data_IF_667611597898
#
_entry.id   IF_667611597898
#
_cell.length_a   1.000
_cell.length_b   1.000
_cell.length_c   1.000
_cell.angle_alpha   90.00
_cell.angle_beta   90.00
_cell.angle_gamma   90.00
#
_symmetry.space_group_name_H-M   'P 1'
#
loop_
_entity.id
_entity.type
_entity.pdbx_description
1 polymer ?
#
# COMPACT_ATOMS: atom_id res chain seq x y z
N UNK A 1 -1.54 15.71 16.90
CA UNK A 1 -1.38 14.47 16.96
C UNK A 1 -2.11 13.81 14.97
N UNK A 2 -1.30 13.23 14.28
CA UNK A 2 -1.28 13.16 12.94
C UNK A 2 -2.39 11.71 12.74
N UNK A 3 -3.34 11.57 12.20
CA UNK A 3 -3.83 10.39 11.48
C UNK A 3 -2.94 10.29 9.98
N UNK A 4 -1.90 9.41 9.64
CA UNK A 4 -1.14 9.35 8.63
C UNK A 4 -2.05 8.35 7.37
N UNK A 5 -2.93 8.95 6.73
CA UNK A 5 -3.03 8.00 5.07
C UNK A 5 -2.49 7.78 4.12
N UNK A 6 -2.34 6.43 4.15
CA UNK A 6 -1.32 6.53 2.69
C UNK A 6 -2.06 5.54 2.13
N UNK A 7 -2.21 6.03 0.81
CA UNK A 7 -2.45 5.19 -0.60
C UNK A 7 -1.17 4.94 -1.00
N UNK A 8 -1.49 3.07 -1.68
CA UNK A 8 -0.44 2.70 -1.53
C UNK A 8 -0.52 1.89 -3.04
N UNK A 9 -0.19 2.25 -4.22
CA UNK A 9 -0.47 2.00 -5.62
C UNK A 9 0.51 0.79 -5.90
N UNK A 10 -0.02 -0.54 -6.10
CA UNK A 10 0.54 -1.69 -5.96
C UNK A 10 -0.30 -3.06 -6.93
N UNK A 11 0.53 -3.98 -7.56
CA UNK A 11 0.62 -5.30 -7.90
C UNK A 11 0.59 -6.34 -7.12
N UNK A 12 0.05 -7.32 -6.83
CA UNK A 12 0.41 -8.42 -6.20
C UNK A 12 1.11 -9.69 -6.83
N UNK A 13 1.68 -9.07 -8.34
CA UNK A 13 2.69 -9.93 -8.64
C UNK A 13 4.37 -9.18 -8.81
N UNK A 14 3.86 -7.72 -8.38
CA UNK A 14 5.33 -7.11 -8.18
C UNK A 14 6.08 -7.26 -7.03
N UNK A 15 7.38 -7.45 -7.07
CA UNK A 15 8.20 -8.02 -6.34
C UNK A 15 8.82 -6.90 -5.11
N UNK A 16 9.04 -5.70 -6.01
CA UNK A 16 9.44 -4.63 -5.18
C UNK A 16 8.28 -3.82 -4.43
N UNK A 17 6.85 -4.65 -4.58
CA UNK A 17 5.77 -3.70 -4.17
C UNK A 17 5.48 -4.64 -2.47
N UNK A 18 6.48 -6.12 -2.63
CA UNK A 18 6.11 -6.60 -1.54
C UNK A 18 7.54 -5.94 -0.81
N UNK A 19 9.07 -5.72 -1.13
CA UNK A 19 9.62 -4.88 -0.46
C UNK A 19 9.05 -4.10 0.13
N UNK A 20 8.30 -2.99 -0.69
CA UNK A 20 7.83 -1.97 -0.41
C UNK A 20 6.97 -2.13 0.83
N UNK A 21 6.35 -3.13 1.25
CA UNK A 21 5.15 -3.71 1.79
C UNK A 21 6.04 -3.15 3.34
N UNK A 22 7.02 -3.87 3.47
CA UNK A 22 8.29 -4.48 4.12
C UNK A 22 8.93 -3.48 4.84
N UNK A 23 9.34 -2.62 3.91
CA UNK A 23 9.89 -0.84 4.45
C UNK A 23 8.71 -0.36 5.08
N UNK A 24 8.05 0.00 4.79
CA UNK A 24 6.46 0.53 5.30
C UNK A 24 6.41 0.33 6.51
N UNK A 25 5.92 -1.21 6.45
CA UNK A 25 5.48 -1.65 8.44
C UNK A 25 6.97 -1.78 9.14
N UNK A 26 8.19 -1.43 8.74
CA UNK A 26 9.09 -1.44 9.66
C UNK A 26 9.53 0.69 9.47
N UNK A 27 9.11 1.80 8.74
CA UNK A 27 9.13 2.94 9.24
C UNK A 27 7.88 3.25 9.97
N UNK A 28 6.96 2.65 9.57
CA UNK A 28 5.96 2.47 10.81
C UNK A 28 6.18 2.46 12.25
N UNK A 29 6.82 1.04 12.47
CA UNK A 29 7.48 0.87 13.36
C UNK A 29 8.45 1.58 14.50
N UNK A 30 9.52 1.91 13.61
CA UNK A 30 10.21 2.88 13.74
C UNK A 30 9.95 4.02 14.26
N UNK A 31 9.47 4.73 13.88
CA UNK A 31 8.64 6.43 14.01
C UNK A 31 7.85 6.18 15.10
N UNK A 32 6.22 4.93 15.33
CA UNK A 32 5.61 4.82 16.52
C UNK A 32 6.54 4.75 18.04
N UNK A 33 8.03 4.09 18.04
CA UNK A 33 8.83 4.09 18.77
C UNK A 33 8.94 5.50 19.54
N UNK A 34 9.30 6.26 18.43
CA UNK A 34 9.72 8.06 19.05
C UNK A 34 8.33 8.71 19.11
N UNK A 35 7.07 8.46 18.28
CA UNK A 35 6.02 9.44 17.84
C UNK A 35 5.00 8.39 18.37
N UNK A 36 4.35 8.18 19.50
CA UNK A 36 3.38 6.66 19.37
C UNK A 36 2.27 6.81 19.45
N UNK A 37 1.75 8.58 19.57
CA UNK A 37 0.04 9.19 19.84
C UNK A 37 -0.47 9.20 17.75
N UNK A 38 0.60 8.52 17.15
CA UNK A 38 0.67 8.91 15.85
C UNK A 38 -0.56 7.95 15.23
N UNK A 39 -1.10 7.87 14.55
CA UNK A 39 -1.83 6.06 14.10
C UNK A 39 -2.00 6.79 12.40
N UNK A 40 -1.77 5.06 11.65
CA UNK A 40 -1.74 5.22 10.03
C UNK A 40 -2.98 4.32 9.60
N UNK A 41 -3.28 4.80 8.29
CA UNK A 41 -4.59 4.38 7.81
C UNK A 41 -3.73 4.21 6.46
N UNK A 42 -3.67 2.75 5.82
CA UNK A 42 -3.11 2.68 4.90
C UNK A 42 -4.27 1.34 3.33
N UNK A 43 -4.54 2.35 2.93
CA UNK A 43 -5.42 1.55 1.84
C UNK A 43 -4.45 1.57 0.17
N UNK A 44 -4.79 -0.38 0.11
CA UNK A 44 -4.08 -0.38 -1.15
C UNK A 44 -5.03 0.27 -2.32
N UNK A 45 -4.53 0.23 -3.32
CA UNK A 45 -5.05 0.80 -4.92
C UNK A 45 -4.40 -0.28 -6.00
N UNK A 46 -5.45 -0.39 -6.56
CA UNK A 46 -4.81 -1.46 -7.92
C UNK A 46 -3.57 -0.92 -8.88
N UNK A 47 -2.92 -1.79 -9.49
CA UNK A 47 -2.30 -1.42 -10.11
C UNK A 47 -2.13 -2.51 -11.11
N UNK A 48 -2.04 -2.70 -12.63
CA UNK A 48 -1.91 -3.84 -13.42
C UNK A 48 -0.75 -3.82 -14.35
N UNK A 49 0.52 -4.67 -14.02
CA UNK A 49 1.77 -4.45 -14.28
C UNK A 49 1.36 -4.98 -15.99
N UNK A 50 0.98 -6.73 -15.99
CA UNK A 50 0.47 -6.56 -17.22
C UNK A 50 -1.31 -7.16 -17.11
N UNK A 51 -2.28 -6.64 -17.32
CA UNK A 51 -2.87 -6.95 -17.57
C UNK A 51 -3.84 -8.19 -19.07
N UNK A 52 -2.61 -8.13 -19.90
CA UNK A 52 -2.95 -9.18 -20.94
C UNK A 52 -2.25 -10.93 -20.14
N UNK A 53 -1.91 -10.17 -19.09
CA UNK A 53 -1.20 -11.61 -18.81
C UNK A 53 -2.33 -13.25 -18.76
N UNK A 54 -2.46 -14.23 -18.86
CA UNK A 54 -2.85 -15.57 -18.94
C UNK A 54 -4.01 -15.68 -17.61
N UNK A 55 -5.23 -15.32 -17.91
CA UNK A 55 -5.51 -16.19 -16.22
C UNK A 55 -5.48 -17.27 -15.93
N UNK A 56 -6.96 -17.79 -15.27
CA UNK A 56 -6.33 -19.12 -14.64
C UNK A 56 -6.17 -20.32 -15.54
N UNK A 57 -5.12 -21.42 -15.43
CA UNK A 57 -4.18 -21.78 -14.64
C UNK A 57 -2.56 -20.53 -14.82
N UNK A 58 -2.88 -19.51 -15.52
CA UNK A 58 -1.74 -18.85 -15.54
C UNK A 58 -0.53 -19.43 -16.05
N UNK A 59 0.42 -18.91 -15.98
CA UNK A 59 1.84 -19.82 -16.69
C UNK A 59 3.24 -19.59 -15.45
N UNK A 60 4.32 -20.68 -15.96
CA UNK A 60 5.02 -20.81 -15.33
C UNK A 60 5.96 -19.35 -15.10
N UNK A 61 5.96 -19.12 -13.72
CA UNK A 61 6.77 -17.83 -13.24
C UNK A 61 8.23 -17.94 -14.39
N UNK A 62 8.87 -19.23 -13.62
CA UNK A 62 10.52 -19.40 -14.55
C UNK A 62 10.42 -18.94 -16.03
N UNK A 63 9.69 -19.80 -16.58
CA UNK A 63 9.20 -19.67 -18.23
C UNK A 63 8.97 -17.96 -18.57
N UNK A 64 8.10 -17.56 -17.79
CA UNK A 64 7.48 -15.94 -18.32
C UNK A 64 9.14 -15.15 -17.60
N UNK A 65 10.26 -15.26 -16.73
CA UNK A 65 11.34 -15.07 -16.80
C UNK A 65 12.12 -15.88 -17.91
N UNK A 66 12.39 -16.62 -18.22
CA UNK A 66 13.36 -16.82 -19.16
C UNK A 66 12.80 -16.01 -20.62
N UNK A 67 11.76 -15.68 -21.23
CA UNK A 67 11.26 -15.06 -22.32
C UNK A 67 11.55 -14.34 -22.12
N UNK A 68 11.87 -13.08 -20.85
CA UNK A 68 12.04 -11.98 -20.81
C UNK A 68 13.43 -11.65 -21.21
N UNK A 69 14.39 -12.43 -20.23
CA UNK A 69 15.22 -12.01 -19.83
C UNK A 69 16.34 -12.81 -20.01
N UNK A 70 17.73 -12.92 -20.89
CA UNK A 70 18.90 -13.35 -20.50
C UNK A 70 19.13 -14.32 -19.41
N UNK A 71 19.70 -15.54 -19.21
CA UNK A 71 19.84 -16.84 -18.08
C UNK A 71 20.88 -15.45 -16.71
N UNK A 72 21.80 -14.68 -17.61
CA UNK A 72 22.78 -14.27 -16.61
C UNK A 72 22.44 -12.68 -16.14
N UNK A 73 21.63 -12.15 -16.85
CA UNK A 73 20.74 -11.06 -16.26
C UNK A 73 19.59 -11.89 -15.23
N UNK A 74 18.80 -12.84 -15.73
CA UNK A 74 18.02 -13.20 -14.68
C UNK A 74 18.65 -13.75 -12.91
N UNK A 75 19.81 -14.01 -13.50
CA UNK A 75 20.90 -14.82 -12.38
C UNK A 75 21.03 -13.57 -11.55
N UNK A 76 21.32 -12.30 -12.14
CA UNK A 76 21.93 -10.73 -11.40
C UNK A 76 20.43 -10.29 -10.55
N UNK A 77 19.68 -10.59 -11.84
CA UNK A 77 17.72 -9.86 -10.86
C UNK A 77 17.82 -10.68 -9.88
N UNK A 78 17.86 -11.80 -9.63
CA UNK A 78 17.28 -12.74 -8.74
C UNK A 78 18.35 -12.58 -7.41
N UNK A 79 19.73 -12.79 -7.77
CA UNK A 79 20.13 -12.51 -6.59
C UNK A 79 20.40 -11.05 -6.50
N UNK A 80 19.73 -9.74 -6.93
CA UNK A 80 19.77 -8.38 -6.13
C UNK A 80 18.45 -8.76 -5.31
N UNK A 81 17.63 -9.32 -5.97
CA UNK A 81 16.37 -9.15 -5.29
C UNK A 81 16.30 -10.25 -3.53
N UNK A 82 17.11 -11.57 -4.32
CA UNK A 82 17.09 -11.83 -2.72
C UNK A 82 17.83 -11.28 -1.53
N UNK A 83 18.67 -10.67 -1.92
CA UNK A 83 19.87 -9.84 -1.27
C UNK A 83 18.83 -8.51 -0.55
N UNK A 84 17.96 -7.85 -0.98
CA UNK A 84 17.23 -6.85 -0.75
C UNK A 84 16.24 -7.81 -0.05
N UNK A 85 15.68 -8.41 -0.51
CA UNK A 85 14.14 -9.26 0.32
C UNK A 85 15.07 -9.76 1.47
N UNK A 86 16.18 -10.50 1.96
CA UNK A 86 16.84 -10.70 3.02
C UNK A 86 17.02 -9.83 3.94
N UNK A 87 17.15 -8.78 3.75
CA UNK A 87 17.69 -7.57 4.22
C UNK A 87 16.03 -7.18 5.21
N UNK A 88 15.38 -7.57 4.05
CA UNK A 88 13.87 -7.01 4.50
C UNK A 88 12.90 -8.01 5.13
N UNK A 89 13.37 -9.33 5.69
CA UNK A 89 13.10 -10.01 6.12
C UNK A 89 12.25 -11.37 5.09
N UNK A 90 12.52 -11.12 3.45
CA UNK A 90 11.74 -12.22 3.12
C UNK A 90 12.63 -13.33 2.46
N UNK A 91 12.02 -14.00 2.05
CA UNK A 91 13.39 -15.42 1.42
C UNK A 91 11.94 -15.74 0.15
N UNK A 92 12.80 -14.57 -0.94
CA UNK A 92 11.80 -14.87 -2.42
C UNK A 92 12.19 -16.55 -2.54
N UNK A 93 10.80 -16.97 -3.13
CA UNK A 93 10.83 -18.48 -4.27
C UNK A 93 10.62 -17.83 -5.46
N UNK A 94 11.07 -18.74 -6.49
CA UNK A 94 11.62 -18.08 -7.51
C UNK A 94 10.46 -18.94 -8.74
N UNK A 95 9.72 -19.96 -8.48
CA UNK A 95 8.90 -20.42 -8.70
C UNK A 95 7.71 -20.72 -8.50
N UNK A 96 6.61 -21.65 -8.99
CA UNK A 96 5.32 -21.29 -9.48
C UNK A 96 4.80 -20.80 -10.60
N UNK A 97 3.29 -20.47 -9.80
CA UNK A 97 2.33 -19.56 -11.52
C UNK A 97 2.54 -18.23 -11.27
N UNK A 98 2.11 -17.71 -12.27
CA UNK A 98 2.03 -15.98 -12.47
C UNK A 98 1.23 -16.03 -13.60
N UNK A 99 0.18 -15.15 -13.69
CA UNK A 99 -1.01 -14.10 -14.79
C UNK A 99 -1.66 -12.87 -14.51
N UNK A 100 -2.66 -12.94 -14.30
CA UNK A 100 -3.72 -11.74 -14.58
C UNK A 100 -3.75 -11.64 -13.02
N UNK A 101 -3.64 -10.50 -12.67
CA UNK A 101 -3.98 -10.28 -11.31
C UNK A 101 -5.26 -9.54 -11.04
N UNK A 102 -6.14 -9.48 -11.76
CA UNK A 102 -7.49 -8.65 -11.81
C UNK A 102 -8.28 -9.62 -10.38
N UNK A 103 -8.59 -10.45 -10.14
CA UNK A 103 -9.05 -11.44 -9.20
C UNK A 103 -8.56 -10.77 -8.20
N UNK A 104 -7.22 -10.77 -7.52
CA UNK A 104 -6.59 -10.69 -6.93
C UNK A 104 -6.94 -8.94 -5.93
N UNK A 105 -6.92 -8.56 -7.20
CA UNK A 105 -6.89 -6.85 -6.92
C UNK A 105 -8.54 -6.61 -6.55
N UNK A 106 -9.08 -7.18 -7.18
CA UNK A 106 -10.84 -7.45 -6.73
C UNK A 106 -11.06 -7.79 -4.95
N UNK A 107 -10.63 -8.78 -5.40
CA UNK A 107 -10.52 -9.28 -3.56
C UNK A 107 -9.89 -8.97 -2.41
N UNK A 108 -9.05 -7.57 -2.63
CA UNK A 108 -8.57 -6.93 -2.12
C UNK A 108 -9.10 -5.97 -1.72
N UNK A 109 -9.82 -5.13 -2.94
CA UNK A 109 -10.55 -4.13 -2.90
C UNK A 109 -12.11 -4.49 -1.80
N UNK A 110 -13.13 -5.82 -2.21
CA UNK A 110 -14.05 -6.15 -1.42
C UNK A 110 -13.60 -6.30 0.27
N UNK A 111 -12.23 -6.74 0.62
CA UNK A 111 -12.08 -6.82 1.99
C UNK A 111 -11.91 -5.62 2.53
N UNK A 112 -11.14 -4.33 1.51
CA UNK A 112 -11.10 -3.45 2.08
C UNK A 112 -12.29 -2.51 2.55
N UNK A 113 -13.54 -2.31 1.56
CA UNK A 113 -14.07 -1.93 1.96
C UNK A 113 -15.45 -2.69 3.00
N UNK A 114 -15.42 -3.99 2.91
CA UNK A 114 -16.09 -4.96 4.10
C UNK A 114 -15.55 -4.87 5.59
N UNK A 115 -14.50 -5.12 5.55
CA UNK A 115 -13.71 -4.98 7.06
C UNK A 115 -12.46 -4.43 7.33
N UNK A 116 -12.45 -2.97 6.62
CA UNK A 116 -11.53 -2.08 6.52
C UNK A 116 -10.14 -2.24 5.97
N UNK A 117 -9.41 -1.07 6.39
CA UNK A 117 -8.28 -0.59 6.03
C UNK A 117 -6.80 -1.45 6.48
N UNK A 118 -7.06 -1.96 7.85
CA UNK A 118 -6.18 -3.08 8.31
C UNK A 118 -6.29 -4.31 7.96
N UNK A 119 -7.91 -4.48 7.51
CA UNK A 119 -8.11 -6.27 7.33
C UNK A 119 -7.22 -6.17 5.72
N UNK A 120 -7.76 -5.15 5.08
CA UNK A 120 -6.81 -4.91 3.56
C UNK A 120 -5.20 -5.33 3.68
N UNK A 121 -4.41 -4.18 4.55
CA UNK A 121 -3.30 -4.72 4.72
C UNK A 121 -2.54 -5.80 5.08
N UNK A 122 -3.60 -6.84 5.90
CA UNK A 122 -3.00 -7.76 6.38
C UNK A 122 -3.43 -9.05 4.94
N UNK A 123 -4.49 -8.70 4.42
CA UNK A 123 -4.72 -9.61 3.38
C UNK A 123 -3.46 -9.04 1.86
N UNK A 124 -3.28 -8.10 1.49
CA UNK A 124 -2.06 -7.80 1.33
C UNK A 124 -0.81 -8.37 1.56
N UNK A 125 -0.30 -8.42 2.53
CA UNK A 125 0.84 -9.11 3.04
C UNK A 125 0.48 -10.63 3.16
N UNK A 126 -0.14 -11.23 3.38
CA UNK A 126 -0.71 -12.92 3.24
C UNK A 126 -0.66 -13.22 1.65
N UNK A 127 -1.59 -11.99 0.61
CA UNK A 127 -1.21 -12.89 -0.71
C UNK A 127 0.38 -12.83 -1.36
N UNK A 128 1.56 -11.48 -0.72
CA UNK A 128 2.39 -11.30 -1.21
C UNK A 128 3.75 -12.55 -0.74
N UNK A 129 2.93 -12.57 0.81
CA UNK A 129 4.09 -14.39 1.33
C UNK A 129 3.60 -15.36 0.20
N UNK A 130 2.30 -15.75 -0.44
CA UNK A 130 1.64 -17.14 -0.43
C UNK A 130 2.23 -16.92 -2.08
N UNK A 131 2.62 -15.43 -3.16
CA UNK A 131 3.08 -15.73 -4.13
C UNK A 131 4.76 -15.50 -4.08
N UNK A 132 5.47 -15.05 -3.60
CA UNK A 132 6.77 -14.71 -3.47
C UNK A 132 7.49 -16.01 -2.21
N UNK A 133 6.57 -16.28 -1.25
CA UNK A 133 7.52 -17.29 -0.54
C UNK A 133 7.23 -18.71 -0.26
N UNK A 134 5.99 -19.12 -0.79
CA UNK A 134 4.76 -19.85 -0.67
C UNK A 134 5.04 -20.82 -2.41
N UNK A 135 5.22 -20.33 -3.71
CA UNK A 135 5.27 -20.27 -4.57
C UNK A 135 3.98 -20.67 -5.39
N UNK A 136 2.99 -19.79 -4.76
CA UNK A 136 1.69 -20.23 -5.23
C UNK A 136 1.17 -19.68 -6.14
N UNK A 137 -0.30 -19.72 -6.58
CA UNK A 137 -0.84 -19.27 -8.54
C UNK A 137 -1.54 -18.36 -7.46
N UNK A 138 -1.23 -16.52 -8.28
CA UNK A 138 -1.97 -15.73 -7.95
C UNK A 138 -3.49 -15.91 -8.59
N UNK A 139 -3.18 -16.60 -9.56
CA UNK A 139 -5.26 -16.42 -11.07
C UNK A 139 -5.78 -17.78 -10.08
N UNK A 140 -5.44 -18.58 -8.72
CA UNK A 140 -6.20 -19.52 -8.39
C UNK A 140 -7.47 -18.44 -7.02
N UNK A 141 -8.49 -18.52 -7.48
CA UNK A 141 -9.63 -17.96 -6.96
C UNK A 141 -9.33 -18.91 -5.71
N UNK A 142 -9.55 -19.76 -5.44
CA UNK A 142 -9.86 -20.83 -4.39
C UNK A 142 -8.64 -20.70 -3.61
N UNK A 143 -7.50 -20.39 -4.01
CA UNK A 143 -6.14 -20.18 -3.00
C UNK A 143 -6.04 -18.69 -2.70
N UNK A 144 -6.62 -17.90 -3.33
CA UNK A 144 -6.50 -16.15 -3.34
C UNK A 144 -7.59 -16.08 -2.32
N UNK A 145 -8.89 -16.48 -1.88
CA UNK A 145 -9.67 -16.73 -1.11
C UNK A 145 -9.30 -17.36 0.31
N UNK A 146 -8.29 -18.27 -0.22
CA UNK A 146 -7.80 -18.78 1.44
C UNK A 146 -6.90 -18.24 1.68
N UNK A 147 -6.36 -17.41 1.13
CA UNK A 147 -5.24 -16.15 1.57
C UNK A 147 -6.00 -15.35 2.43
N UNK A 148 -6.82 -14.87 1.50
CA UNK A 148 -7.76 -13.32 2.37
C UNK A 148 -8.43 -14.09 3.54
N UNK A 149 -8.88 -14.98 3.33
CA UNK A 149 -9.43 -15.40 4.87
C UNK A 149 -8.42 -15.96 5.93
N UNK A 150 -7.02 -16.20 5.64
CA UNK A 150 -5.72 -16.29 6.70
C UNK A 150 -5.60 -14.99 6.88
N UNK A 151 -5.60 -13.82 6.23
CA UNK A 151 -5.87 -12.50 6.58
C UNK A 151 -6.87 -11.26 7.16
N UNK A 152 -7.88 -12.70 7.75
CA UNK A 152 -9.05 -11.52 8.31
C UNK A 152 -10.04 -11.34 7.31
N UNK A 153 -10.07 -11.53 5.91
CA UNK A 153 -11.08 -10.87 5.35
C UNK A 153 -12.09 -11.74 5.08
N UNK A 154 -12.48 -12.86 6.07
CA UNK A 154 -13.51 -13.64 6.52
C UNK A 154 -13.73 -14.64 5.00
N UNK A 155 -15.60 -14.80 4.52
CA UNK A 155 -15.68 -15.32 3.47
C UNK A 155 -15.41 -14.87 1.87
N UNK A 156 -14.02 -14.43 2.02
CA UNK A 156 -13.51 -13.80 0.46
C UNK A 156 -14.32 -14.44 -0.37
N UNK A 157 -14.24 -15.74 -0.78
CA UNK A 157 -14.39 -16.41 -1.43
C UNK A 157 -16.23 -16.32 -2.82
N UNK A 158 -16.74 -16.13 -1.00
CA UNK A 158 -18.39 -15.93 -1.66
C UNK A 158 -18.89 -14.48 -1.43
N UNK A 159 -17.56 -13.45 -1.25
CA UNK A 159 -17.98 -11.94 -1.74
C UNK A 159 -17.28 -12.28 -3.10
N UNK A 160 -16.53 -12.66 -3.51
CA UNK A 160 -15.31 -12.45 -5.10
C UNK A 160 -16.77 -12.89 -5.89
N UNK A 161 -17.53 -14.23 -6.05
CA UNK A 161 -18.67 -14.81 -6.43
C UNK A 161 -19.93 -14.17 -6.70
N UNK A 162 -20.00 -13.31 -5.84
CA UNK A 162 -21.14 -12.44 -5.73
C UNK A 162 -21.32 -10.64 -5.86
N UNK A 163 -20.00 -10.30 -5.47
CA UNK A 163 -19.63 -9.15 -6.29
C UNK A 163 -18.87 -8.25 -7.41
N UNK A 164 -17.70 -9.79 -7.28
CA UNK A 164 -16.82 -9.58 -8.03
C UNK A 164 -16.96 -8.61 -9.69
N UNK A 165 -17.76 -9.31 -10.01
CA UNK A 165 -17.88 -8.42 -11.76
C UNK A 165 -17.87 -6.54 -11.49
N UNK A 166 -19.16 -6.16 -10.02
CA UNK A 166 -19.29 -4.58 -10.09
C UNK A 166 -18.04 -4.55 -9.39
N UNK A 167 -17.35 -4.82 -8.04
CA UNK A 167 -16.00 -4.51 -7.67
C UNK A 167 -15.03 -4.48 -8.89
N UNK A 168 -15.12 -5.90 -9.90
CA UNK A 168 -13.99 -5.46 -11.11
C UNK A 168 -14.18 -4.09 -12.30
N UNK A 169 -15.41 -3.75 -12.17
CA UNK A 169 -15.36 -2.71 -12.90
C UNK A 169 -14.70 -1.39 -11.72
N UNK A 170 -15.23 -1.53 -10.53
CA UNK A 170 -14.68 -0.04 -10.05
C UNK A 170 -12.91 -0.59 -9.94
N UNK A 171 -12.79 -1.59 -9.31
CA UNK A 171 -11.06 -1.81 -9.13
C UNK A 171 -9.95 -1.20 -10.88
N UNK A 172 -10.93 -1.71 -12.40
CA UNK A 172 -10.43 -1.09 -13.54
C UNK A 172 -10.45 0.20 -13.43
N UNK A 173 -11.89 0.65 -13.00
CA UNK A 173 -11.40 1.95 -13.38
C UNK A 173 -10.45 2.59 -12.50
N UNK A 174 -10.44 2.58 -11.46
CA UNK A 174 -9.36 3.22 -10.32
C UNK A 174 -7.59 2.46 -10.81
N UNK A 175 -7.61 1.61 -11.72
CA UNK A 175 -6.30 1.43 -11.88
C UNK A 175 -6.13 2.25 -13.11
N UNK A 176 -6.81 2.23 -13.88
CA UNK A 176 -6.69 3.26 -15.45
C UNK A 176 -6.46 4.89 -14.84
N UNK A 177 -7.38 5.26 -14.04
CA UNK A 177 -7.24 6.21 -13.30
C UNK A 177 -5.69 6.57 -12.61
N UNK A 178 -5.43 5.74 -11.91
CA UNK A 178 -3.89 5.52 -11.45
C UNK A 178 -2.49 5.90 -12.29
N UNK A 179 -2.59 5.00 -13.90
CA UNK A 179 -2.23 5.15 -14.79
C UNK A 179 -2.10 6.47 -15.44
N UNK A 180 -3.34 6.70 -16.05
CA UNK A 180 -3.61 7.81 -16.65
C UNK A 180 -3.15 9.18 -15.60
N UNK A 181 -3.19 9.24 -14.18
CA UNK A 181 -2.90 10.57 -13.52
C UNK A 181 -1.12 10.55 -13.19
N UNK A 182 -0.50 9.40 -14.26
CA UNK A 182 0.99 9.88 -14.17
C UNK A 182 1.29 8.59 -13.40
N UNK A 183 0.95 7.99 -12.81
CA UNK A 183 1.32 6.47 -12.06
C UNK A 183 1.94 5.66 -12.97
N UNK A 184 3.46 5.57 -13.22
CA UNK A 184 4.28 5.15 -14.68
C UNK A 184 4.77 3.83 -13.86
N UNK A 185 4.65 3.51 -12.34
CA UNK A 185 5.51 2.60 -11.63
C UNK A 185 5.30 2.11 -10.30
N UNK A 186 4.98 0.77 -9.59
CA UNK A 186 4.59 0.51 -8.28
C UNK A 186 6.09 -0.49 -7.84
N UNK A 187 5.95 -0.18 -6.60
CA UNK A 187 5.11 0.68 -5.25
C UNK A 187 5.39 1.94 -5.59
N UNK A 188 3.74 2.73 -5.28
CA UNK A 188 3.77 3.81 -5.02
C UNK A 188 2.98 4.41 -3.84
N UNK A 189 3.74 5.22 -3.17
CA UNK A 189 2.96 5.69 -2.20
C UNK A 189 2.56 6.82 -1.90
N UNK A 190 1.50 7.32 -1.76
CA UNK A 190 1.03 8.91 -1.65
C UNK A 190 0.38 8.62 0.18
N UNK A 191 1.48 9.65 0.48
CA UNK A 191 1.16 10.17 2.09
C UNK A 191 0.27 11.42 2.12
N UNK A 192 -0.54 11.63 2.93
CA UNK A 192 -1.47 12.49 2.86
C UNK A 192 -2.40 13.45 1.84
N UNK A 193 -2.17 13.20 0.50
CA UNK A 193 -2.27 13.54 -0.90
C UNK A 193 -1.20 14.75 -1.01
N UNK A 194 -0.12 14.77 0.10
CA UNK A 194 1.27 15.62 -0.54
C UNK A 194 2.58 15.36 -0.51
N UNK A 195 2.78 14.14 -0.05
CA UNK A 195 4.01 13.51 -0.23
C UNK A 195 4.18 12.03 -1.45
N UNK A 196 4.90 12.33 -1.97
CA UNK A 196 4.76 11.14 -2.90
C UNK A 196 6.33 9.78 -3.22
N UNK A 197 6.55 8.90 -2.59
CA UNK A 197 7.17 7.95 -2.89
C UNK A 197 6.84 6.96 -3.68
N UNK A 198 7.86 6.93 -4.67
CA UNK A 198 7.86 6.45 -5.88
C UNK A 198 8.95 4.87 -5.69
N UNK A 199 8.34 3.72 -5.54
CA UNK A 199 9.55 2.90 -5.70
C UNK A 199 9.47 2.48 -3.94
N UNK A 200 10.26 1.09 -4.07
CA UNK A 200 10.45 0.17 -2.69
C UNK A 200 11.36 1.39 -2.25
N UNK A 201 11.13 2.81 -1.78
CA UNK A 201 12.41 3.51 -0.92
C UNK A 201 12.91 2.76 0.59
N UNK A 202 13.77 3.14 0.28
CA UNK A 202 14.33 2.84 1.96
C UNK A 202 13.40 3.12 3.29
N UNK A 203 13.73 1.97 4.51
CA UNK A 203 12.82 2.52 5.44
C UNK A 203 12.93 4.50 6.39
N UNK A 204 14.74 5.05 5.95
CA UNK A 204 14.68 6.05 6.17
C UNK A 204 14.14 6.99 6.06
N UNK A 205 13.83 6.98 4.21
CA UNK A 205 13.27 7.82 3.76
C UNK A 205 11.84 8.15 4.35
N UNK A 206 10.95 6.64 4.40
CA UNK A 206 9.34 7.15 5.03
C UNK A 206 9.92 7.55 6.33
N UNK A 207 10.93 7.28 7.05
CA UNK A 207 10.52 7.95 8.93
C UNK A 207 10.71 9.85 8.60
N UNK A 208 11.10 9.76 7.71
CA UNK A 208 12.03 11.20 6.97
C UNK A 208 10.71 11.90 6.86
N UNK A 209 10.24 11.57 5.48
CA UNK A 209 8.41 12.24 5.12
C UNK A 209 7.57 12.34 6.71
N UNK A 210 7.46 11.04 7.47
CA UNK A 210 6.61 10.92 8.37
C UNK A 210 6.90 12.19 9.57
N UNK A 211 7.98 11.96 10.25
CA UNK A 211 8.69 13.53 10.77
C UNK A 211 8.33 14.46 10.21
N UNK A 212 8.28 14.85 8.70
CA UNK A 212 8.45 16.37 8.09
C UNK A 212 6.82 16.62 8.46
N UNK A 213 5.90 15.55 7.87
CA UNK A 213 4.69 15.92 8.30
C UNK A 213 3.99 16.41 9.66
N UNK A 214 4.57 15.67 10.78
CA UNK A 214 4.18 15.34 11.93
C UNK A 214 4.66 16.77 12.28
N UNK A 215 5.97 17.34 12.01
CA UNK A 215 6.02 18.45 12.40
C UNK A 215 5.75 19.49 11.80
N UNK A 216 5.11 19.39 10.44
CA UNK A 216 4.27 20.85 9.74
C UNK A 216 2.69 20.68 10.29
N UNK A 217 2.89 19.52 11.02
CA UNK A 217 1.09 19.77 11.63
C UNK A 217 1.31 20.61 13.14
N UNK A 218 1.94 20.24 13.67
CA UNK A 218 2.90 20.43 14.97
C UNK A 218 2.77 22.56 15.27
N UNK A 219 3.53 22.42 13.65
CA UNK A 219 3.60 23.88 13.33
C UNK A 219 2.40 24.68 13.08
N UNK A 220 1.58 24.16 12.35
CA UNK A 220 0.23 24.60 12.42
C UNK A 220 -1.01 24.50 13.15
N UNK A 221 -0.81 23.71 13.96
CA UNK A 221 -1.42 23.83 15.52
C UNK A 221 -0.83 25.28 16.10
N UNK A 222 0.35 24.82 16.65
CA UNK A 222 0.83 26.24 17.27
C UNK A 222 0.61 27.88 16.96
N UNK A 223 0.31 27.83 15.38
CA UNK A 223 0.12 28.87 14.44
C UNK A 223 -1.20 29.24 14.89
N UNK A 224 -2.13 28.51 15.10
CA UNK A 224 -3.31 28.60 15.19
C UNK A 224 -3.93 28.63 16.77
N UNK A 225 -3.12 28.15 17.31
CA UNK A 225 -3.21 29.02 18.93
C UNK A 225 -3.08 30.19 19.25
N UNK A 226 -1.62 30.42 18.48
CA UNK A 226 -1.40 32.19 18.67
C UNK A 226 -2.37 32.80 18.54
N UNK A 227 -3.01 32.91 17.10
CA UNK A 227 -3.67 33.43 16.62
C UNK A 227 -5.17 33.33 17.14
N UNK A 228 -5.96 32.50 18.23
CA UNK A 228 -6.90 32.67 18.88
C UNK A 228 -6.89 33.39 20.28
N UNK A 229 -5.63 33.20 20.71
CA UNK A 229 -5.15 34.02 21.65
C UNK A 229 -4.95 35.18 21.34
N UNK A 230 -4.64 35.80 20.29
CA UNK A 230 -4.51 36.92 19.84
C UNK A 230 -5.85 37.52 19.45
N UNK A 231 -6.85 37.16 18.85
CA UNK A 231 -8.28 36.99 18.60
C UNK A 231 -8.90 37.38 20.21
N UNK A 232 -8.61 36.15 21.22
CA UNK A 232 -9.24 36.71 22.55
C UNK A 232 -9.05 38.00 23.81
N UNK A 233 -7.78 38.55 23.29
CA UNK A 233 -7.03 39.60 23.47
C UNK A 233 -7.39 40.64 22.95
N UNK A 234 -7.68 40.68 21.94
CA UNK A 234 -8.49 41.70 20.82
C UNK A 234 -9.58 42.20 21.44
N UNK A 235 -10.94 40.77 21.57
CA UNK A 235 -12.32 41.32 22.17
C UNK A 235 -12.47 41.38 23.42
N UNK A 236 -11.46 40.96 24.36
CA UNK A 236 -11.00 41.60 25.69
C UNK A 236 -11.11 42.77 25.47
N UNK A 237 -9.96 43.43 25.33
CA UNK A 237 -9.54 44.87 24.94
C UNK A 237 -10.83 45.87 24.31
N UNK A 238 -11.23 45.25 23.19
CA UNK A 238 -12.85 46.03 22.72
C UNK A 238 -13.67 46.36 23.17
N UNK A 239 -14.15 45.22 24.31
CA UNK A 239 -15.31 44.82 25.26
C UNK A 239 -15.05 46.31 26.19
N UNK A 240 -14.01 46.22 26.76
CA UNK A 240 -13.64 47.09 28.01
C UNK A 240 -13.63 48.92 27.94
N UNK A 241 -13.26 48.71 26.15
CA UNK A 241 -13.48 50.41 25.31
C UNK A 241 -15.11 50.69 25.39
N UNK A 242 -15.66 50.02 25.23
CA UNK A 242 -17.14 50.13 25.05
C UNK A 242 -18.27 50.70 25.76
N UNK A 243 -17.42 50.92 26.93
CA UNK A 243 -18.67 51.05 28.59
C UNK A 243 -18.33 52.55 29.22
N UNK A 244 -18.30 53.60 28.62
CA UNK A 244 -18.27 55.01 29.47
C UNK A 244 -19.83 55.86 28.63
N UNK A 245 -20.34 56.37 29.34
CA UNK A 245 -21.81 56.22 29.13
C UNK A 245 -22.04 58.11 28.01
#
# INVERSE_FOLDING_TARGET
MVNFRIEVFSDTVCPWCYVGHHHLASAITTFQRTYPTHTFSINWKPFYLNPSSPTYPGISKEAMYASKFPPQVLTQIRARLNSVGAAAGIKFAHGGQTGNTRDSQILIHLVGKTFGSEAQHKVMGRIFKGYFEEEGNPTDIVLLAKWATEGGGGEAEVKLRKEGEEAGRIVDREARWASDGGISGVPNFSINDRYELSGAQPVEEFVKVFKQVAGEAEKAEQSRKETLEANEEEELNGQACGSFP
#
